data_IF_690902414426
#
_entry.id   IF_690902414426
#
_cell.length_a   1.000
_cell.length_b   1.000
_cell.length_c   1.000
_cell.angle_alpha   90.00
_cell.angle_beta   90.00
_cell.angle_gamma   90.00
#
_symmetry.space_group_name_H-M   'P 1'
#
loop_
_entity.id
_entity.type
_entity.pdbx_description
1 polymer ?
#
# COMPACT_ATOMS: atom_id res chain seq x y z
N UNK A 1 -43.99 11.80 79.37
CA UNK A 1 -43.01 12.39 78.40
C UNK A 1 -43.30 13.22 76.89
N UNK A 2 -44.83 12.84 76.66
CA UNK A 2 -45.10 14.32 75.39
C UNK A 2 -45.23 15.40 75.72
N UNK A 3 -45.40 15.75 77.33
CA UNK A 3 -45.57 17.20 77.62
C UNK A 3 -43.99 17.47 77.67
N UNK A 4 -43.32 17.15 78.10
CA UNK A 4 -41.65 17.37 78.33
C UNK A 4 -41.22 17.33 76.84
N UNK A 5 -41.16 16.43 75.78
CA UNK A 5 -40.75 16.99 74.37
C UNK A 5 -41.18 18.14 74.25
N UNK A 6 -42.46 18.22 74.41
CA UNK A 6 -43.58 19.64 74.00
C UNK A 6 -43.19 20.92 74.20
N UNK A 7 -42.22 20.61 75.73
CA UNK A 7 -41.88 21.91 76.41
C UNK A 7 -40.37 22.37 76.06
N UNK A 8 -39.81 21.33 75.64
CA UNK A 8 -38.43 21.61 75.12
C UNK A 8 -38.13 22.44 73.71
N UNK A 9 -39.42 21.61 72.65
CA UNK A 9 -39.31 21.46 71.47
C UNK A 9 -39.67 23.28 71.74
N UNK A 10 -40.02 23.90 72.41
CA UNK A 10 -40.37 25.71 72.27
C UNK A 10 -38.87 26.32 72.72
N UNK A 11 -38.36 25.94 73.11
CA UNK A 11 -36.97 26.23 73.13
C UNK A 11 -35.91 26.06 72.08
N UNK A 12 -36.32 25.20 71.33
CA UNK A 12 -35.45 24.94 69.89
C UNK A 12 -35.35 25.29 68.38
N UNK A 13 -33.97 25.74 68.29
CA UNK A 13 -34.87 26.42 66.58
C UNK A 13 -35.57 26.06 65.59
N UNK A 14 -36.40 26.91 64.72
CA UNK A 14 -37.90 26.79 64.24
C UNK A 14 -37.39 25.63 63.39
N UNK A 15 -36.61 25.53 62.49
CA UNK A 15 -36.20 24.43 61.51
C UNK A 15 -36.15 23.33 61.99
N UNK A 16 -36.01 22.63 63.45
CA UNK A 16 -35.55 21.54 63.78
C UNK A 16 -37.20 21.57 64.71
N UNK A 17 -38.01 22.34 65.18
CA UNK A 17 -39.43 22.74 65.85
C UNK A 17 -39.98 21.80 64.73
N UNK A 18 -40.38 22.59 63.70
CA UNK A 18 -41.13 21.66 62.28
C UNK A 18 -40.49 19.91 62.64
N UNK A 19 -39.44 19.95 62.33
CA UNK A 19 -38.80 18.45 61.71
C UNK A 19 -39.18 17.72 63.27
N UNK A 20 -39.38 17.82 64.15
CA UNK A 20 -39.78 17.55 65.09
C UNK A 20 -41.56 17.20 65.61
N UNK A 21 -41.95 18.05 64.92
CA UNK A 21 -43.61 17.99 64.92
C UNK A 21 -44.19 16.99 63.82
N UNK A 22 -43.55 17.68 62.52
CA UNK A 22 -44.07 16.59 61.24
C UNK A 22 -44.10 14.98 61.25
N UNK A 23 -42.54 14.54 61.51
CA UNK A 23 -41.87 13.38 61.63
C UNK A 23 -42.29 12.11 62.83
N UNK A 24 -43.03 11.44 62.65
CA UNK A 24 -43.46 11.08 64.32
C UNK A 24 -42.58 9.84 64.57
N UNK A 25 -41.73 9.68 63.67
CA UNK A 25 -41.00 8.54 63.73
C UNK A 25 -39.57 9.24 64.80
N UNK A 26 -38.94 10.63 64.59
CA UNK A 26 -37.97 11.63 65.16
C UNK A 26 -39.19 11.62 66.89
N UNK A 27 -39.95 11.45 66.76
CA UNK A 27 -40.34 11.98 68.00
C UNK A 27 -40.65 10.64 68.96
N UNK A 28 -41.17 9.94 68.60
CA UNK A 28 -40.54 8.05 69.14
C UNK A 28 -39.17 8.11 69.84
N UNK A 29 -38.44 8.35 68.47
CA UNK A 29 -36.71 8.26 69.29
C UNK A 29 -36.31 8.94 70.40
N UNK A 30 -36.99 10.03 70.08
CA UNK A 30 -36.71 11.47 71.03
C UNK A 30 -36.88 11.07 72.35
N UNK A 31 -38.50 10.85 72.43
CA UNK A 31 -38.78 10.37 73.67
C UNK A 31 -38.11 8.91 74.05
N UNK A 32 -37.82 8.20 73.73
CA UNK A 32 -37.57 6.57 73.69
C UNK A 32 -35.74 6.66 74.48
N UNK A 33 -34.93 8.07 73.58
CA UNK A 33 -33.48 8.21 74.20
C UNK A 33 -34.05 9.39 76.05
N UNK A 34 -34.92 9.98 75.58
CA UNK A 34 -35.17 11.08 76.64
C UNK A 34 -35.64 10.02 78.22
N UNK A 35 -36.37 8.46 77.50
CA UNK A 35 -36.55 7.89 78.92
C UNK A 35 -35.71 7.12 79.09
N UNK A 36 -34.63 6.71 78.14
CA UNK A 36 -33.39 5.98 78.72
C UNK A 36 -32.37 6.77 79.24
N UNK A 37 -32.50 8.16 79.15
CA UNK A 37 -32.00 8.99 79.69
C UNK A 37 -32.16 9.66 81.81
N UNK A 38 -33.71 9.28 81.89
CA UNK A 38 -34.45 9.47 82.89
C UNK A 38 -34.42 7.82 83.64
N UNK A 39 -34.45 7.13 83.16
CA UNK A 39 -34.46 5.04 83.64
C UNK A 39 -33.02 4.99 83.89
N UNK A 40 -31.92 5.62 83.94
CA UNK A 40 -30.20 5.38 83.99
C UNK A 40 -30.81 6.01 85.56
N UNK A 41 -30.73 4.90 86.71
CA UNK A 41 -31.01 5.39 87.73
C UNK A 41 -29.57 5.44 88.29
N UNK A 42 -28.37 5.21 87.77
CA UNK A 42 -26.86 4.89 88.40
C UNK A 42 -26.38 6.73 88.27
N UNK A 43 -27.14 6.95 87.93
CA UNK A 43 -26.97 8.84 87.87
C UNK A 43 -27.29 9.52 88.64
N UNK A 44 -28.25 8.97 89.34
CA UNK A 44 -28.80 9.71 90.95
C UNK A 44 -28.98 8.55 92.28
N UNK A 45 -28.43 7.77 92.39
CA UNK A 45 -28.04 6.63 93.48
C UNK A 45 -27.25 7.72 94.40
N UNK A 46 -27.60 8.60 95.22
CA UNK A 46 -27.08 8.91 96.41
C UNK A 46 -26.90 7.87 97.97
N UNK A 47 -26.58 7.12 97.43
CA UNK A 47 -25.87 5.65 98.47
C UNK A 47 -24.66 5.57 98.89
N UNK A 48 -24.06 5.80 99.95
CA UNK A 48 -23.03 6.11 100.63
C UNK A 48 -22.76 4.98 100.91
N UNK A 49 -21.50 4.35 100.83
CA UNK A 49 -21.20 3.09 101.13
C UNK A 49 -19.98 3.15 101.37
N UNK A 50 -19.23 2.97 102.93
CA UNK A 50 -18.09 3.00 103.51
C UNK A 50 -16.83 2.12 102.88
N UNK A 51 -16.18 3.08 102.81
CA UNK A 51 -14.68 2.02 102.49
C UNK A 51 -14.41 0.80 103.44
N UNK A 52 -14.66 -0.51 102.89
CA UNK A 52 -13.72 -1.55 103.90
C UNK A 52 -12.75 -2.23 102.95
N UNK A 53 -11.49 -1.95 103.07
CA UNK A 53 -10.28 -2.61 102.64
C UNK A 53 -10.65 -4.03 102.43
N UNK A 54 -10.55 -4.88 101.81
CA UNK A 54 -10.26 -6.35 101.36
C UNK A 54 -9.20 -6.63 100.13
N UNK A 55 -8.08 -6.69 100.32
CA UNK A 55 -6.87 -7.65 99.39
C UNK A 55 -7.56 -8.85 99.01
N UNK A 56 -8.06 -8.67 97.53
CA UNK A 56 -7.81 -10.22 97.00
C UNK A 56 -7.60 -9.65 95.54
N UNK A 57 -6.30 -10.54 95.05
CA UNK A 57 -5.86 -10.23 94.04
C UNK A 57 -7.02 -10.52 92.80
N UNK A 58 -7.74 -9.47 92.22
CA UNK A 58 -8.18 -9.62 90.49
C UNK A 58 -8.08 -8.48 90.31
N UNK A 59 -7.35 -8.91 88.53
CA UNK A 59 -7.15 -7.82 87.81
C UNK A 59 -7.33 -7.31 86.76
N UNK A 60 -9.54 -7.37 87.34
CA UNK A 60 -10.19 -6.54 86.73
C UNK A 60 -11.10 -5.60 87.90
N UNK A 61 -10.74 -4.76 88.32
CA UNK A 61 -11.36 -3.76 89.36
C UNK A 61 -11.46 -2.77 88.02
N UNK A 62 -12.39 -2.45 87.51
CA UNK A 62 -12.92 -1.23 87.17
C UNK A 62 -13.04 -0.28 87.98
N UNK A 63 -11.64 1.11 87.89
CA UNK A 63 -11.63 1.80 88.41
C UNK A 63 -12.85 2.82 88.86
N UNK A 64 -12.63 3.56 90.05
CA UNK A 64 -14.11 4.16 90.40
C UNK A 64 -14.33 5.46 89.52
N UNK A 65 -14.77 6.17 89.17
CA UNK A 65 -15.18 7.04 88.39
C UNK A 65 -14.82 8.05 89.12
N UNK A 66 -14.62 8.59 90.57
CA UNK A 66 -13.82 9.17 91.41
C UNK A 66 -12.48 9.18 91.22
N UNK A 67 -11.97 8.75 91.35
CA UNK A 67 -10.48 7.81 91.13
C UNK A 67 -9.70 8.53 89.51
N UNK A 68 -11.20 7.96 88.52
CA UNK A 68 -10.57 8.17 87.26
C UNK A 68 -10.99 10.00 87.13
N UNK A 69 -12.00 10.74 87.93
CA UNK A 69 -11.66 12.18 87.75
C UNK A 69 -10.87 12.33 88.25
N UNK A 70 -10.31 11.80 89.25
CA UNK A 70 -9.08 12.69 89.88
C UNK A 70 -7.74 12.43 89.57
N UNK A 71 -7.90 11.47 88.98
CA UNK A 71 -6.40 11.51 87.94
C UNK A 71 -6.61 12.17 86.63
N UNK A 72 -7.42 12.04 85.72
CA UNK A 72 -8.15 13.42 84.96
C UNK A 72 -7.82 14.86 85.45
N UNK A 73 -8.27 15.25 86.79
CA UNK A 73 -8.22 16.60 87.04
C UNK A 73 -6.28 16.43 87.17
N UNK A 74 -6.42 15.67 87.51
CA UNK A 74 -4.06 16.01 88.26
C UNK A 74 -3.88 16.15 86.80
N UNK A 75 -3.87 14.92 85.25
CA UNK A 75 -3.53 15.16 84.14
C UNK A 75 -4.01 16.38 83.74
N UNK A 76 -5.08 17.18 83.50
CA UNK A 76 -5.21 18.27 83.07
C UNK A 76 -4.86 19.65 84.15
N UNK A 77 -4.73 19.55 85.23
CA UNK A 77 -3.87 20.61 86.33
C UNK A 77 -2.41 20.16 85.64
N UNK A 78 -1.87 19.22 85.84
CA UNK A 78 -0.62 18.72 84.82
C UNK A 78 -0.02 19.70 83.50
N UNK A 79 -0.91 19.13 82.82
CA UNK A 79 -1.45 19.63 81.22
C UNK A 79 -1.75 21.10 81.28
N UNK A 80 -2.47 22.06 82.24
CA UNK A 80 -2.64 23.26 81.98
C UNK A 80 -1.27 24.29 82.79
N UNK A 81 -0.18 23.45 83.50
CA UNK A 81 0.88 23.87 84.00
C UNK A 81 1.95 23.90 83.08
N UNK A 82 1.82 22.78 82.52
CA UNK A 82 2.93 23.13 81.09
C UNK A 82 2.59 23.44 80.16
N UNK A 83 1.26 23.83 80.11
CA UNK A 83 1.32 24.73 79.00
C UNK A 83 1.02 26.15 79.43
N UNK A 84 0.91 26.40 80.69
CA UNK A 84 1.29 27.81 80.85
C UNK A 84 2.91 28.37 80.95
N UNK A 85 3.79 27.18 81.03
CA UNK A 85 5.05 26.81 81.22
C UNK A 85 5.34 26.97 79.74
N UNK A 86 4.94 26.52 78.96
CA UNK A 86 5.57 26.66 77.44
C UNK A 86 4.50 27.99 77.00
N UNK A 87 3.72 28.36 77.10
CA UNK A 87 2.48 29.84 76.68
C UNK A 87 4.18 30.69 77.32
N UNK A 88 4.60 30.82 78.91
CA UNK A 88 5.32 31.66 79.06
C UNK A 88 6.61 31.52 78.61
N UNK A 89 7.22 30.30 78.13
CA UNK A 89 8.42 30.14 77.29
C UNK A 89 8.56 30.47 76.15
N UNK A 90 7.49 30.75 75.22
CA UNK A 90 6.89 30.78 74.03
C UNK A 90 6.60 31.86 73.65
N UNK A 91 5.89 33.03 74.60
CA UNK A 91 5.32 33.92 74.41
C UNK A 91 5.96 34.89 73.09
N UNK A 92 7.02 35.08 73.45
CA UNK A 92 7.36 35.80 72.08
C UNK A 92 7.18 35.21 70.56
N UNK A 93 7.75 34.03 70.49
CA UNK A 93 7.50 33.35 69.34
C UNK A 93 5.96 33.46 69.05
N UNK A 94 4.63 33.52 70.04
CA UNK A 94 3.32 33.60 69.74
C UNK A 94 3.35 35.13 69.45
N UNK A 95 3.96 36.03 69.97
CA UNK A 95 3.77 36.99 69.30
C UNK A 95 4.08 37.30 67.98
N UNK A 96 5.21 37.27 67.88
CA UNK A 96 5.73 36.94 66.50
C UNK A 96 5.31 36.49 65.24
N UNK A 97 4.33 35.02 65.49
CA UNK A 97 3.27 34.57 64.85
C UNK A 97 2.03 35.41 64.58
N UNK A 98 1.81 36.35 66.11
CA UNK A 98 0.61 36.99 65.66
C UNK A 98 0.68 38.12 64.74
N UNK A 99 2.02 38.92 64.88
CA UNK A 99 2.50 39.81 64.12
C UNK A 99 2.32 39.34 62.72
N UNK A 100 3.48 38.06 62.19
CA UNK A 100 3.59 37.65 61.24
C UNK A 100 1.80 37.46 60.57
N UNK A 101 0.95 36.57 61.21
CA UNK A 101 -0.06 36.78 60.32
C UNK A 101 -1.08 38.05 60.43
N UNK A 102 -0.54 39.34 61.06
CA UNK A 102 -1.08 40.62 61.34
C UNK A 102 -0.62 41.40 59.49
N UNK A 103 0.59 41.02 59.86
CA UNK A 103 1.55 41.62 58.30
C UNK A 103 0.96 40.77 56.98
N UNK A 104 0.97 39.52 57.01
CA UNK A 104 0.38 38.30 56.26
C UNK A 104 -1.45 39.13 55.63
N UNK A 105 -1.81 38.93 56.60
CA UNK A 105 -3.70 39.80 56.26
C UNK A 105 -3.53 40.71 55.78
N UNK A 106 -2.21 41.84 56.35
CA UNK A 106 -2.40 43.44 55.76
C UNK A 106 -1.84 43.18 54.66
N UNK A 107 -0.78 42.48 53.95
CA UNK A 107 -0.06 42.30 52.37
C UNK A 107 -1.25 41.77 51.70
N UNK A 108 -2.14 40.70 51.88
CA UNK A 108 -3.50 40.29 51.36
C UNK A 108 -4.33 41.36 51.41
N UNK A 109 -4.76 41.95 52.02
CA UNK A 109 -6.41 42.97 52.35
C UNK A 109 -5.87 44.23 51.21
N UNK A 110 -4.34 44.68 51.50
CA UNK A 110 -3.89 45.61 50.79
C UNK A 110 -2.90 45.70 48.86
N UNK A 111 -1.93 44.79 49.45
CA UNK A 111 -0.81 44.93 48.77
C UNK A 111 -1.55 44.09 47.77
N UNK A 112 -2.10 42.90 47.76
CA UNK A 112 -2.97 41.89 46.70
C UNK A 112 -3.47 42.83 45.77
N UNK A 113 -4.68 43.71 46.43
CA UNK A 113 -5.60 44.39 45.44
C UNK A 113 -4.41 45.26 44.88
N UNK A 114 -3.63 46.14 45.68
CA UNK A 114 -3.02 46.82 45.05
C UNK A 114 -2.04 46.71 43.66
N UNK A 115 -1.16 45.44 44.21
CA UNK A 115 -0.84 45.06 42.67
C UNK A 115 -1.88 43.78 41.42
N UNK A 116 -2.94 43.41 41.97
CA UNK A 116 -4.06 43.22 40.93
C UNK A 116 -5.12 44.44 39.90
N UNK A 117 -5.00 45.48 40.91
CA UNK A 117 -5.20 46.53 40.10
C UNK A 117 -4.17 47.21 39.28
N UNK A 118 -3.18 47.21 39.52
CA UNK A 118 -1.85 47.82 38.85
C UNK A 118 -1.92 46.37 37.80
N UNK A 119 -1.85 45.68 37.68
CA UNK A 119 -2.10 44.53 36.75
C UNK A 119 -3.42 44.31 35.72
N UNK A 120 -4.25 44.56 36.24
CA UNK A 120 -5.42 44.74 35.57
C UNK A 120 -5.80 46.34 34.86
N UNK A 121 -4.95 47.60 34.86
CA UNK A 121 -4.65 48.80 34.90
C UNK A 121 -3.46 48.33 33.63
N UNK A 122 -2.12 47.98 33.69
CA UNK A 122 -1.86 47.37 32.69
C UNK A 122 -2.07 46.96 32.00
N UNK A 123 -3.02 45.74 31.97
CA UNK A 123 -3.40 44.97 31.09
C UNK A 123 -4.95 45.83 30.11
N UNK A 124 -4.84 47.12 30.91
CA UNK A 124 -6.12 48.29 30.07
C UNK A 124 -7.45 47.60 29.79
N UNK A 125 -7.92 46.70 31.54
CA UNK A 125 -9.34 46.07 32.05
C UNK A 125 -10.17 47.82 31.55
N UNK A 126 -9.91 48.57 32.37
CA UNK A 126 -10.55 49.80 32.92
C UNK A 126 -11.10 50.26 31.71
N UNK A 127 -10.74 50.92 30.60
CA UNK A 127 -11.02 51.53 29.38
C UNK A 127 -11.79 50.74 28.72
N UNK A 128 -12.86 50.36 28.73
CA UNK A 128 -13.50 49.97 27.59
C UNK A 128 -13.92 50.07 25.91
N UNK A 129 -12.76 51.33 26.07
CA UNK A 129 -12.30 51.78 24.55
C UNK A 129 -11.12 51.15 24.24
N UNK A 130 -10.24 50.20 24.80
CA UNK A 130 -9.16 50.02 24.88
C UNK A 130 -8.85 48.62 24.37
N UNK A 131 -10.44 47.77 24.15
CA UNK A 131 -10.34 46.45 23.78
C UNK A 131 -9.40 46.15 22.38
N UNK A 132 -9.06 46.91 21.34
CA UNK A 132 -8.43 47.31 20.25
C UNK A 132 -6.84 46.60 20.41
N UNK A 133 -6.25 47.42 21.75
CA UNK A 133 -5.17 47.09 22.30
C UNK A 133 -4.18 45.70 22.14
N UNK A 134 -5.34 44.12 22.36
CA UNK A 134 -4.78 43.06 22.56
C UNK A 134 -5.83 42.44 21.10
N UNK A 135 -6.39 43.17 20.36
CA UNK A 135 -6.39 42.76 18.75
C UNK A 135 -5.43 42.77 18.20
N UNK A 136 -4.24 41.68 18.68
CA UNK A 136 -3.29 41.23 17.63
C UNK A 136 -4.02 41.12 16.07
N UNK A 137 -3.80 42.00 15.28
CA UNK A 137 -3.73 41.92 13.90
C UNK A 137 -3.83 40.81 13.32
N UNK A 138 -4.89 40.29 13.48
CA UNK A 138 -4.99 38.62 13.02
C UNK A 138 -4.29 38.65 11.44
N UNK A 139 -2.97 38.07 11.22
CA UNK A 139 -2.46 38.52 10.07
C UNK A 139 -3.21 37.05 9.29
N UNK A 140 -3.92 37.31 8.47
CA UNK A 140 -4.76 35.97 8.35
C UNK A 140 -4.21 35.77 6.98
N UNK A 141 -3.53 36.14 6.09
CA UNK A 141 -2.01 35.53 6.06
C UNK A 141 -1.32 35.11 6.43
N UNK A 142 -1.16 34.85 7.74
CA UNK A 142 0.11 34.37 8.75
C UNK A 142 -0.59 32.97 8.94
N UNK A 143 -1.89 33.42 9.44
CA UNK A 143 -2.53 32.13 9.85
C UNK A 143 -3.25 31.21 8.82
N UNK A 144 -3.34 31.75 7.89
CA UNK A 144 -3.63 31.25 6.44
C UNK A 144 -2.71 29.93 6.02
N UNK A 145 -1.37 30.89 6.18
CA UNK A 145 0.08 30.07 5.98
C UNK A 145 0.24 28.98 6.65
N UNK A 146 -0.13 29.05 7.73
CA UNK A 146 0.16 28.05 9.20
C UNK A 146 -0.96 27.01 8.96
N UNK A 147 -2.15 27.58 8.40
CA UNK A 147 -3.20 26.26 8.35
C UNK A 147 -2.67 25.36 6.91
N UNK A 148 -2.11 26.03 6.06
CA UNK A 148 -1.96 25.76 4.93
C UNK A 148 -0.56 24.89 5.01
N UNK A 149 0.67 24.89 5.62
CA UNK A 149 1.65 24.48 6.13
C UNK A 149 1.36 23.32 7.39
N UNK A 150 0.60 23.21 8.09
CA UNK A 150 -0.20 22.50 8.96
C UNK A 150 -1.12 21.32 8.08
N UNK A 151 -1.85 21.70 6.79
CA UNK A 151 -2.18 20.60 6.45
C UNK A 151 -1.45 19.95 5.41
N UNK A 152 -0.42 20.48 4.25
CA UNK A 152 0.37 20.39 3.57
C UNK A 152 1.26 18.63 5.17
N UNK A 153 1.46 19.36 6.29
CA UNK A 153 2.24 18.40 7.11
C UNK A 153 1.82 17.41 7.13
N UNK A 154 0.33 17.43 7.62
CA UNK A 154 -0.39 16.14 8.03
C UNK A 154 -0.53 15.16 6.84
N UNK A 155 -0.89 15.74 5.59
CA UNK A 155 -0.83 14.71 4.30
C UNK A 155 0.52 14.54 3.34
N UNK A 156 1.78 14.71 4.10
CA UNK A 156 3.21 14.68 3.82
C UNK A 156 3.01 13.23 3.23
N UNK A 157 2.61 12.19 4.06
CA UNK A 157 3.42 11.38 3.75
C UNK A 157 2.42 10.52 2.42
N UNK A 158 1.20 10.78 2.67
CA UNK A 158 0.10 10.76 1.21
C UNK A 158 0.79 11.29 0.19
N UNK A 159 1.15 12.76 0.08
CA UNK A 159 2.13 13.46 -0.82
C UNK A 159 3.09 12.48 -1.36
N UNK A 160 4.20 12.25 -0.27
CA UNK A 160 5.49 11.37 -0.50
C UNK A 160 5.28 9.74 -1.15
N UNK A 161 3.97 9.11 -0.91
CA UNK A 161 3.64 7.78 -1.29
C UNK A 161 2.97 8.22 -3.06
N UNK A 162 2.67 9.54 -3.87
CA UNK A 162 2.13 9.48 -4.73
C UNK A 162 3.15 9.90 -5.84
N UNK A 163 4.43 11.25 -4.95
CA UNK A 163 5.83 11.27 -5.49
C UNK A 163 6.87 10.05 -5.87
N UNK A 164 6.71 8.16 -5.07
CA UNK A 164 6.84 7.39 -5.16
C UNK A 164 6.71 6.82 -6.15
N UNK A 165 5.64 6.95 -6.87
CA UNK A 165 4.94 6.11 -7.93
C UNK A 165 5.96 5.72 -9.03
N UNK A 166 6.40 6.88 -9.81
CA UNK A 166 7.20 6.60 -10.74
C UNK A 166 8.62 5.07 -10.44
N UNK A 167 9.32 5.42 -9.06
CA UNK A 167 9.89 4.81 -8.55
C UNK A 167 9.75 3.92 -8.79
N UNK A 168 8.18 3.30 -7.95
CA UNK A 168 7.71 2.17 -8.01
C UNK A 168 7.76 1.25 -9.16
N UNK A 169 6.72 1.98 -10.26
CA UNK A 169 6.85 1.60 -11.38
C UNK A 169 8.41 0.86 -12.14
N UNK A 170 8.82 2.14 -12.01
CA UNK A 170 10.25 1.39 -12.27
C UNK A 170 11.08 0.13 -11.65
N UNK A 171 10.85 0.07 -10.14
CA UNK A 171 11.03 -0.88 -9.58
C UNK A 171 10.13 -2.40 -9.97
N UNK A 172 9.30 -2.18 -10.50
CA UNK A 172 8.16 -3.36 -10.90
C UNK A 172 8.77 -3.92 -12.02
N UNK A 173 8.97 -2.77 -12.92
CA UNK A 173 9.98 -2.94 -14.55
C UNK A 173 11.24 -4.13 -14.19
N UNK A 174 12.16 -3.48 -13.39
CA UNK A 174 12.98 -4.63 -13.16
C UNK A 174 13.07 -5.88 -12.23
N UNK A 175 11.75 -6.04 -11.55
CA UNK A 175 11.49 -7.32 -10.97
C UNK A 175 11.15 -8.28 -11.98
N UNK A 176 10.57 -7.57 -13.37
CA UNK A 176 9.83 -7.98 -14.22
C UNK A 176 8.23 -8.58 -14.03
N UNK A 177 7.86 -8.07 -13.17
CA UNK A 177 6.65 -7.80 -12.28
C UNK A 177 5.45 -6.83 -13.68
N UNK A 178 5.36 -7.03 -14.71
CA UNK A 178 5.10 -5.71 -15.76
C UNK A 178 3.22 -5.81 -15.42
N UNK A 179 2.17 -6.42 -15.49
CA UNK A 179 1.33 -6.25 -14.81
C UNK A 179 0.98 -5.39 -13.45
N UNK A 180 1.35 -5.08 -12.79
CA UNK A 180 1.69 -4.38 -11.38
C UNK A 180 2.07 -2.81 -12.06
N UNK A 181 3.27 -2.91 -12.69
CA UNK A 181 3.71 -1.95 -13.49
C UNK A 181 2.63 -0.87 -14.50
N UNK A 182 1.90 -1.43 -14.94
CA UNK A 182 0.22 -1.21 -15.42
C UNK A 182 -0.54 -0.85 -14.66
N UNK A 183 -0.83 -1.65 -13.36
CA UNK A 183 -2.01 -1.16 -12.66
C UNK A 183 -1.05 0.45 -11.66
N UNK A 184 -0.10 0.46 -11.62
CA UNK A 184 0.68 2.09 -11.29
C UNK A 184 0.27 2.97 -12.16
N UNK A 185 0.31 2.71 -13.53
CA UNK A 185 0.64 3.85 -14.14
C UNK A 185 -1.66 4.03 -14.60
N UNK A 186 -2.10 3.06 -14.73
CA UNK A 186 -3.13 3.18 -14.48
C UNK A 186 -3.70 4.49 -13.41
N UNK A 187 -3.32 3.84 -12.48
CA UNK A 187 -3.58 4.91 -11.39
C UNK A 187 -3.03 6.53 -11.45
N UNK A 188 -1.74 6.58 -12.15
CA UNK A 188 -1.08 7.78 -12.50
C UNK A 188 -1.80 8.47 -13.23
N UNK A 189 -2.84 7.62 -14.47
CA UNK A 189 -3.91 8.65 -15.27
C UNK A 189 -4.76 8.81 -14.70
N UNK A 190 -5.38 7.91 -13.76
CA UNK A 190 -6.87 8.53 -13.29
C UNK A 190 -6.57 9.47 -12.18
N UNK A 191 -4.81 9.95 -11.91
CA UNK A 191 -4.81 11.03 -10.82
C UNK A 191 -4.97 12.51 -11.97
N UNK A 192 -4.19 12.19 -12.85
CA UNK A 192 -3.90 13.31 -13.80
C UNK A 192 -5.70 13.63 -14.68
N UNK A 193 -6.47 12.62 -14.83
CA UNK A 193 -7.79 12.96 -15.51
C UNK A 193 -8.64 13.86 -14.00
N UNK A 194 -8.59 13.02 -12.86
CA UNK A 194 -9.43 13.90 -11.82
C UNK A 194 -8.96 15.18 -11.93
N UNK A 195 -7.23 15.09 -11.84
CA UNK A 195 -6.72 16.41 -11.37
C UNK A 195 -5.58 17.25 -11.88
N UNK A 196 -6.38 17.54 -13.33
CA UNK A 196 -5.72 18.38 -14.54
C UNK A 196 -4.88 19.50 -14.31
N UNK A 197 -4.99 20.27 -13.05
CA UNK A 197 -4.60 21.15 -13.14
C UNK A 197 -3.48 21.24 -12.13
N UNK A 198 -3.26 20.48 -11.71
CA UNK A 198 -1.50 19.60 -11.00
C UNK A 198 -1.25 20.01 -11.98
N UNK A 199 0.36 21.02 -11.83
CA UNK A 199 1.42 20.15 -12.76
C UNK A 199 2.53 19.03 -12.36
N UNK A 200 2.39 18.95 -11.18
CA UNK A 200 3.31 17.89 -10.51
C UNK A 200 2.96 16.69 -10.77
N UNK A 201 1.62 15.96 -11.06
CA UNK A 201 1.11 15.30 -11.21
C UNK A 201 1.37 14.88 -13.20
N UNK A 202 1.57 15.79 -13.89
CA UNK A 202 1.86 15.76 -15.27
C UNK A 202 3.06 15.35 -15.09
N UNK A 203 3.91 15.87 -14.36
CA UNK A 203 5.71 15.45 -14.40
C UNK A 203 5.69 14.11 -14.02
N UNK A 204 4.82 13.47 -13.06
CA UNK A 204 4.77 12.28 -12.81
C UNK A 204 4.53 10.75 -13.84
N UNK A 205 2.83 12.01 -14.07
CA UNK A 205 3.04 10.87 -15.42
C UNK A 205 3.92 10.78 -16.68
N UNK A 206 4.50 11.80 -17.51
CA UNK A 206 5.42 11.95 -18.23
C UNK A 206 6.81 11.17 -17.71
N UNK A 207 7.20 10.59 -16.65
CA UNK A 207 8.53 9.81 -15.70
C UNK A 207 7.39 8.69 -15.84
N UNK A 208 6.50 8.56 -15.73
CA UNK A 208 5.96 6.84 -16.14
C UNK A 208 5.83 6.08 -16.62
N UNK A 209 5.69 7.52 -17.98
CA UNK A 209 5.80 6.78 -19.11
C UNK A 209 7.09 6.35 -20.35
N UNK A 210 8.23 7.64 -19.68
CA UNK A 210 9.41 7.41 -20.41
C UNK A 210 9.66 5.35 -19.20
N UNK A 211 9.48 5.60 -18.54
CA UNK A 211 9.72 3.95 -17.79
C UNK A 211 8.96 2.75 -18.54
N UNK A 212 7.79 3.21 -18.53
CA UNK A 212 6.83 2.09 -20.12
C UNK A 212 7.38 2.02 -20.85
N UNK A 213 8.01 3.13 -21.96
CA UNK A 213 8.75 3.20 -23.76
C UNK A 213 10.06 2.27 -22.77
N UNK A 214 10.59 2.32 -21.88
CA UNK A 214 12.11 1.16 -21.42
C UNK A 214 11.41 -0.23 -21.84
N UNK A 215 10.09 -0.20 -20.74
CA UNK A 215 9.79 -1.54 -20.60
C UNK A 215 9.13 -2.11 -21.97
N UNK A 216 8.47 -1.59 -22.87
CA UNK A 216 8.47 -1.98 -24.25
C UNK A 216 9.22 -2.57 -25.02
N UNK A 217 10.74 -1.27 -24.89
CA UNK A 217 11.91 -1.68 -25.73
C UNK A 217 12.52 -3.20 -24.86
N UNK A 218 12.19 -3.45 -23.55
CA UNK A 218 12.56 -4.64 -22.90
C UNK A 218 12.08 -5.79 -23.82
N UNK A 219 10.83 -5.70 -23.41
CA UNK A 219 9.95 -6.69 -23.94
C UNK A 219 9.91 -7.21 -25.04
N UNK A 220 10.06 -6.12 -26.58
CA UNK A 220 10.34 -6.76 -27.49
C UNK A 220 11.75 -7.12 -27.41
N UNK A 221 12.51 -6.88 -27.15
CA UNK A 221 14.05 -7.57 -26.91
C UNK A 221 14.04 -8.82 -26.78
N UNK A 222 12.96 -9.15 -25.67
CA UNK A 222 12.84 -10.41 -24.59
C UNK A 222 12.15 -10.95 -25.85
N UNK A 223 11.05 -10.67 -26.78
CA UNK A 223 10.08 -11.30 -27.98
C UNK A 223 11.62 -11.97 -28.92
N UNK A 224 12.36 -11.32 -29.27
CA UNK A 224 13.88 -11.75 -29.96
C UNK A 224 14.24 -12.48 -29.56
N UNK A 225 14.47 -13.46 -28.64
CA UNK A 225 14.78 -14.30 -27.56
C UNK A 225 13.88 -16.39 -27.86
N UNK A 226 14.96 -17.21 -27.56
CA UNK A 226 13.70 -18.01 -27.04
C UNK A 226 13.24 -18.07 -26.25
N UNK A 227 11.90 -17.71 -26.13
CA UNK A 227 10.64 -17.58 -25.17
C UNK A 227 9.77 -18.96 -25.31
N UNK A 228 9.34 -19.17 -24.41
CA UNK A 228 7.91 -20.62 -24.12
C UNK A 228 6.48 -19.73 -24.73
N UNK A 229 5.74 -20.46 -25.49
CA UNK A 229 4.55 -19.65 -26.06
C UNK A 229 3.90 -19.31 -24.78
N UNK A 230 3.39 -19.29 -23.41
CA UNK A 230 2.88 -18.97 -22.79
C UNK A 230 3.41 -17.49 -22.29
N UNK A 231 4.81 -17.63 -22.54
CA UNK A 231 5.46 -16.27 -22.33
C UNK A 231 4.70 -15.36 -22.77
N UNK A 232 5.46 -15.31 -24.11
CA UNK A 232 5.05 -14.37 -25.30
C UNK A 232 3.50 -14.24 -25.45
N UNK A 233 2.24 -14.88 -25.38
CA UNK A 233 1.12 -14.78 -25.00
C UNK A 233 0.43 -13.43 -23.92
N UNK A 234 1.85 -13.44 -22.66
CA UNK A 234 1.39 -12.57 -21.52
C UNK A 234 2.50 -11.68 -21.87
N UNK A 235 3.27 -11.89 -22.85
CA UNK A 235 3.86 -10.09 -23.33
C UNK A 235 2.90 -9.44 -23.96
N UNK A 236 2.24 -9.89 -25.39
CA UNK A 236 1.52 -9.55 -25.93
C UNK A 236 0.06 -8.87 -25.56
N UNK A 237 -0.29 -9.78 -24.25
CA UNK A 237 -1.22 -9.24 -23.41
C UNK A 237 -1.14 -8.11 -23.08
N UNK A 238 0.21 -7.51 -22.54
CA UNK A 238 0.47 -6.66 -21.70
C UNK A 238 0.51 -5.72 -22.82
N UNK A 239 1.83 -5.96 -24.03
CA UNK A 239 1.65 -4.74 -24.89
C UNK A 239 0.04 -4.43 -25.20
N UNK A 240 -0.95 -5.04 -25.60
CA UNK A 240 -2.19 -4.84 -25.77
C UNK A 240 -2.87 -4.24 -25.00
N UNK A 241 -2.61 -4.44 -23.86
CA UNK A 241 -3.30 -3.40 -22.34
C UNK A 241 -2.30 -2.30 -22.48
N UNK A 242 -0.83 -2.12 -22.73
CA UNK A 242 -0.38 -0.57 -22.86
C UNK A 242 -0.68 0.21 -23.72
N UNK A 243 -0.96 -0.16 -24.77
CA UNK A 243 -1.69 0.68 -26.40
C UNK A 243 -3.23 1.43 -26.05
N UNK A 244 -4.18 0.44 -25.24
CA UNK A 244 -4.90 0.87 -24.31
C UNK A 244 -4.63 2.38 -23.72
N UNK A 245 -3.54 2.50 -22.95
CA UNK A 245 -3.57 3.86 -21.79
C UNK A 245 -2.35 4.82 -22.91
N UNK A 246 -2.06 4.73 -23.68
CA UNK A 246 -1.39 5.58 -24.57
C UNK A 246 -0.45 5.57 -26.08
N UNK A 247 -1.57 5.62 -27.25
CA UNK A 247 -1.17 5.62 -28.54
C UNK A 247 0.28 6.20 -28.75
N UNK A 248 0.95 6.73 -27.79
CA UNK A 248 2.27 7.84 -28.19
C UNK A 248 3.37 6.72 -27.63
N UNK A 249 3.37 5.85 -26.55
CA UNK A 249 4.43 4.99 -25.74
C UNK A 249 5.20 4.42 -27.24
N UNK A 250 4.38 3.64 -27.87
CA UNK A 250 5.03 2.71 -29.23
C UNK A 250 5.09 3.35 -30.07
N UNK A 251 5.39 5.12 -30.15
CA UNK A 251 5.71 5.96 -31.69
C UNK A 251 4.55 5.69 -32.59
N UNK A 252 3.43 5.62 -32.49
CA UNK A 252 2.43 4.96 -33.61
C UNK A 252 1.75 6.54 -33.74
N UNK A 253 1.57 7.35 -32.96
CA UNK A 253 1.20 8.43 -33.16
C UNK A 253 1.73 9.84 -33.76
N UNK A 254 2.95 9.26 -33.87
CA UNK A 254 3.81 10.45 -34.68
C UNK A 254 3.72 10.14 -36.62
N UNK A 255 3.50 8.84 -36.55
CA UNK A 255 3.23 8.38 -37.77
C UNK A 255 1.86 8.32 -38.43
N UNK A 256 0.74 7.98 -37.76
CA UNK A 256 -0.07 7.79 -38.04
C UNK A 256 -1.59 8.63 -37.19
N UNK A 257 -1.38 9.41 -36.56
CA UNK A 257 -2.16 10.53 -36.24
C UNK A 257 -2.51 9.87 -35.21
N UNK A 258 -3.40 11.03 -33.83
CA UNK A 258 -3.99 10.80 -32.82
C UNK A 258 -4.98 9.54 -32.22
N UNK A 259 -6.04 9.41 -33.53
CA UNK A 259 -6.66 8.24 -33.10
C UNK A 259 -6.28 6.56 -34.45
N UNK A 260 -5.95 5.81 -33.11
CA UNK A 260 -5.31 5.01 -34.21
C UNK A 260 -6.76 4.08 -33.79
N UNK A 261 -7.36 4.00 -34.68
CA UNK A 261 -8.45 2.68 -35.35
C UNK A 261 -8.13 1.13 -34.73
N UNK A 262 -9.30 0.52 -34.03
CA UNK A 262 -8.68 -0.60 -33.31
C UNK A 262 -7.77 -1.77 -34.32
N UNK A 263 -7.96 -1.37 -35.56
CA UNK A 263 -7.68 -2.36 -36.82
C UNK A 263 -6.12 -2.63 -36.76
N UNK A 264 -5.77 -1.23 -36.84
CA UNK A 264 -4.33 -0.38 -37.07
C UNK A 264 -3.49 -0.73 -36.01
N UNK A 265 -4.09 -0.99 -34.49
CA UNK A 265 -3.52 -1.76 -33.52
C UNK A 265 -2.94 -3.10 -33.38
N UNK A 266 -4.23 -4.15 -33.91
CA UNK A 266 -3.78 -4.91 -33.82
C UNK A 266 -2.73 -5.63 -35.11
N UNK A 267 -2.64 -4.82 -36.30
CA UNK A 267 -2.25 -4.71 -37.66
C UNK A 267 -0.41 -4.78 -36.83
N UNK A 268 -0.27 -3.31 -36.26
CA UNK A 268 1.28 -3.04 -35.62
C UNK A 268 1.61 -4.38 -34.56
N UNK A 269 0.82 -4.63 -33.79
CA UNK A 269 1.18 -5.81 -32.79
C UNK A 269 1.77 -6.89 -33.78
N UNK A 270 0.87 -7.57 -34.97
CA UNK A 270 0.90 -8.80 -36.28
C UNK A 270 2.45 -8.50 -35.87
N UNK A 271 2.69 -7.20 -36.77
CA UNK A 271 4.05 -6.48 -37.35
C UNK A 271 5.30 -6.46 -36.55
N UNK A 272 5.09 -6.59 -35.26
CA UNK A 272 6.30 -6.89 -34.39
C UNK A 272 6.26 -8.20 -33.60
N UNK A 273 5.25 -8.83 -33.57
CA UNK A 273 5.35 -10.31 -33.81
C UNK A 273 6.26 -11.11 -34.82
N UNK A 274 5.69 -10.75 -36.52
CA UNK A 274 6.63 -11.25 -37.11
C UNK A 274 7.85 -10.90 -37.32
N UNK A 275 8.20 -9.64 -37.11
CA UNK A 275 9.46 -9.35 -37.22
C UNK A 275 10.22 -9.81 -35.86
N UNK A 276 9.77 -10.09 -34.91
CA UNK A 276 10.35 -10.44 -33.56
C UNK A 276 10.98 -11.37 -34.11
N UNK A 277 9.99 -11.94 -34.95
CA UNK A 277 10.02 -13.80 -35.03
C UNK A 277 11.02 -14.22 -36.24
N UNK A 278 10.85 -12.83 -36.82
CA UNK A 278 12.29 -13.17 -38.43
C UNK A 278 13.38 -12.57 -37.80
N UNK A 279 13.44 -11.88 -36.97
CA UNK A 279 15.00 -11.67 -36.00
C UNK A 279 15.61 -13.19 -35.10
N UNK A 280 14.80 -12.90 -34.51
CA UNK A 280 15.15 -14.29 -33.92
C UNK A 280 15.39 -15.80 -35.03
N UNK A 281 14.92 -15.97 -35.54
CA UNK A 281 15.16 -17.22 -36.58
C UNK A 281 16.33 -16.82 -37.40
N UNK A 282 16.82 -16.05 -37.85
CA UNK A 282 18.05 -14.88 -38.39
C UNK A 282 19.19 -15.55 -37.47
N UNK A 283 19.10 -14.77 -36.21
CA UNK A 283 19.75 -15.06 -35.53
C UNK A 283 20.73 -16.59 -34.87
N UNK A 284 19.38 -17.52 -34.82
CA UNK A 284 19.25 -18.61 -34.84
C UNK A 284 20.31 -19.37 -36.22
N UNK A 285 20.18 -18.95 -36.98
CA UNK A 285 20.81 -19.33 -38.37
C UNK A 285 22.57 -19.20 -38.45
N UNK A 286 22.37 -17.54 -37.68
CA UNK A 286 23.51 -17.01 -38.05
C UNK A 286 24.65 -17.72 -36.41
N UNK A 287 23.79 -18.35 -35.64
CA UNK A 287 24.60 -19.37 -34.77
C UNK A 287 25.08 -20.50 -35.23
N UNK A 288 24.52 -20.70 -36.22
CA UNK A 288 25.07 -22.28 -37.19
C UNK A 288 26.21 -21.50 -38.20
N UNK A 289 26.27 -20.44 -38.49
CA UNK A 289 27.62 -20.75 -39.39
C UNK A 289 28.98 -20.83 -39.30
N UNK A 290 29.91 -21.05 -37.82
CA UNK A 290 30.62 -22.05 -37.25
C UNK A 290 30.30 -23.27 -37.89
N UNK A 291 29.52 -23.72 -38.16
CA UNK A 291 29.10 -25.33 -38.63
C UNK A 291 29.88 -25.90 -39.90
N UNK A 292 29.69 -24.34 -41.04
CA UNK A 292 30.25 -24.67 -42.30
C UNK A 292 31.89 -24.85 -42.64
N UNK A 293 32.42 -24.42 -41.36
CA UNK A 293 34.08 -25.01 -41.43
C UNK A 293 34.18 -26.21 -41.49
N UNK A 294 33.16 -27.27 -40.95
CA UNK A 294 32.98 -28.68 -41.26
C UNK A 294 32.07 -29.37 -42.35
N UNK A 295 31.08 -28.96 -42.65
CA UNK A 295 30.27 -29.21 -43.77
C UNK A 295 28.99 -28.74 -44.18
N UNK A 296 29.17 -28.15 -45.86
CA UNK A 296 28.43 -26.77 -46.04
C UNK A 296 26.78 -28.29 -45.97
N UNK A 297 26.60 -29.31 -46.58
CA UNK A 297 25.35 -30.29 -46.35
C UNK A 297 25.11 -30.26 -45.41
N UNK A 298 25.67 -30.38 -44.09
CA UNK A 298 25.18 -30.43 -42.73
C UNK A 298 24.77 -29.11 -41.96
N UNK A 299 25.48 -28.13 -42.75
CA UNK A 299 25.05 -27.21 -42.74
C UNK A 299 23.56 -26.56 -42.77
N UNK A 300 23.18 -26.87 -44.10
CA UNK A 300 22.12 -26.90 -44.93
C UNK A 300 21.48 -27.61 -44.36
N UNK A 301 21.15 -29.11 -43.55
CA UNK A 301 20.21 -29.91 -42.70
C UNK A 301 19.80 -29.23 -41.37
N UNK A 302 20.90 -28.37 -41.17
CA UNK A 302 20.80 -27.88 -39.31
C UNK A 302 20.17 -26.48 -40.08
N UNK A 303 20.37 -25.55 -40.52
CA UNK A 303 19.25 -24.63 -41.23
C UNK A 303 17.53 -25.68 -41.01
N UNK A 304 17.51 -26.19 -42.45
CA UNK A 304 15.97 -27.06 -42.21
C UNK A 304 15.60 -27.24 -41.36
N UNK A 305 15.85 -28.17 -39.88
CA UNK A 305 15.56 -27.64 -38.67
C UNK A 305 15.29 -26.90 -38.10
N UNK A 306 16.41 -25.86 -37.68
CA UNK A 306 15.90 -24.34 -37.31
C UNK A 306 14.54 -23.50 -37.43
N UNK A 307 14.40 -23.93 -39.11
CA UNK A 307 13.31 -23.29 -40.18
C UNK A 307 12.19 -24.47 -39.53
N UNK A 308 12.14 -25.59 -39.51
CA UNK A 308 11.07 -26.63 -39.07
C UNK A 308 10.66 -26.44 -37.76
N UNK A 309 11.56 -26.08 -36.85
CA UNK A 309 11.55 -26.18 -35.08
C UNK A 309 10.77 -24.41 -35.10
N UNK A 310 11.11 -23.75 -35.28
CA UNK A 310 10.78 -22.33 -35.22
C UNK A 310 9.75 -21.88 -36.10
N UNK A 311 9.50 -21.80 -37.57
CA UNK A 311 8.70 -21.55 -38.17
C UNK A 311 7.12 -21.82 -37.68
N UNK A 312 6.99 -23.40 -37.89
CA UNK A 312 5.91 -24.34 -37.31
C UNK A 312 5.32 -23.75 -35.95
N UNK A 313 6.40 -23.36 -35.00
CA UNK A 313 5.94 -23.09 -33.38
C UNK A 313 5.57 -21.57 -33.89
N UNK A 314 6.26 -20.54 -34.59
CA UNK A 314 5.89 -18.76 -34.53
C UNK A 314 4.39 -18.95 -35.59
N UNK A 315 4.35 -19.59 -36.26
CA UNK A 315 2.78 -19.72 -37.08
C UNK A 315 1.53 -20.02 -36.01
N UNK A 316 1.90 -21.09 -35.07
CA UNK A 316 1.21 -21.90 -34.49
C UNK A 316 0.39 -20.86 -33.64
N UNK A 317 1.55 -19.89 -32.51
CA UNK A 317 1.13 -18.69 -31.99
C UNK A 317 0.87 -17.95 -32.28
N UNK A 318 1.45 -17.51 -33.59
CA UNK A 318 0.89 -16.25 -34.36
C UNK A 318 -1.05 -16.42 -34.31
N UNK A 319 -0.90 -17.49 -34.93
CA UNK A 319 -2.59 -18.11 -34.73
C UNK A 319 -3.31 -17.74 -33.64
N UNK A 320 -2.52 -18.50 -32.58
CA UNK A 320 -3.12 -18.80 -30.92
C UNK A 320 -3.66 -17.10 -30.92
N UNK A 321 -2.51 -16.14 -31.09
CA UNK A 321 -2.67 -14.66 -30.65
C UNK A 321 -3.55 -14.17 -30.94
N UNK A 322 -4.22 -14.37 -32.62
CA UNK A 322 -4.24 -13.18 -33.33
C UNK A 322 -5.46 -13.92 -34.56
N UNK A 323 -5.76 -15.02 -34.59
CA UNK A 323 -7.25 -15.49 -34.94
C UNK A 323 -8.33 -15.87 -33.84
N UNK A 324 -8.32 -14.86 -32.75
CA UNK A 324 -8.94 -15.27 -32.03
C UNK A 324 -10.56 -15.07 -32.59
N UNK A 325 -11.63 -16.01 -32.46
CA UNK A 325 -13.19 -15.79 -32.62
C UNK A 325 -14.19 -14.43 -32.37
N UNK A 326 -13.05 -13.64 -31.77
CA UNK A 326 -13.90 -12.05 -31.82
C UNK A 326 -13.72 -11.05 -33.10
N UNK A 327 -12.67 -11.46 -33.84
CA UNK A 327 -11.51 -10.97 -35.25
C UNK A 327 -12.65 -11.20 -36.43
N UNK A 328 -13.83 -12.39 -36.28
CA UNK A 328 -14.57 -12.99 -37.37
C UNK A 328 -15.29 -12.03 -38.37
N UNK A 329 -14.22 -10.87 -38.42
CA UNK A 329 -14.65 -9.79 -40.06
C UNK A 329 -13.65 -10.52 -41.47
N UNK A 330 -14.47 -11.19 -42.30
CA UNK A 330 -13.23 -11.65 -43.43
C UNK A 330 -12.30 -10.52 -43.83
N UNK A 331 -12.60 -9.50 -43.14
CA UNK A 331 -11.47 -8.74 -43.78
C UNK A 331 -10.13 -8.49 -42.97
N UNK A 332 -10.42 -8.81 -41.74
CA UNK A 332 -8.98 -8.95 -41.02
C UNK A 332 -8.35 -10.15 -41.16
N UNK A 333 -9.60 -11.24 -41.58
CA UNK A 333 -8.77 -12.89 -41.71
C UNK A 333 -8.29 -12.56 -42.96
N UNK A 334 -8.16 -12.33 -43.83
CA UNK A 334 -7.35 -12.00 -45.16
C UNK A 334 -6.09 -11.10 -44.73
N UNK A 335 -6.39 -9.92 -43.72
CA UNK A 335 -5.35 -9.23 -43.79
C UNK A 335 -3.98 -10.12 -42.64
N UNK A 336 -4.48 -11.19 -41.98
CA UNK A 336 -3.99 -11.93 -41.29
C UNK A 336 -3.20 -12.58 -41.73
N UNK A 337 -3.85 -13.62 -42.66
CA UNK A 337 -3.39 -14.58 -44.14
C UNK A 337 -2.84 -14.19 -45.06
N UNK A 338 -2.36 -12.81 -44.84
CA UNK A 338 -1.30 -11.94 -46.35
C UNK A 338 -0.25 -11.85 -45.52
N UNK A 339 0.04 -11.31 -44.39
CA UNK A 339 0.83 -10.82 -43.60
C UNK A 339 1.34 -12.32 -43.06
N UNK A 340 0.81 -13.40 -42.38
CA UNK A 340 1.39 -14.56 -42.44
C UNK A 340 2.22 -15.09 -43.64
N UNK A 341 1.43 -15.32 -45.11
CA UNK A 341 2.12 -15.63 -46.18
C UNK A 341 3.44 -14.57 -46.67
N UNK A 342 3.30 -13.14 -46.29
CA UNK A 342 4.15 -12.75 -46.52
C UNK A 342 5.75 -12.88 -46.04
N UNK A 343 5.36 -13.39 -44.51
CA UNK A 343 6.22 -13.61 -43.26
C UNK A 343 7.17 -14.90 -43.81
N UNK A 344 6.20 -15.45 -44.26
CA UNK A 344 6.71 -17.19 -44.65
C UNK A 344 7.34 -17.31 -45.59
N UNK A 345 6.79 -16.34 -47.55
CA UNK A 345 7.89 -15.90 -47.94
C UNK A 345 9.09 -15.35 -47.98
N UNK A 346 9.37 -14.65 -47.54
CA UNK A 346 10.52 -13.86 -46.83
C UNK A 346 11.52 -14.86 -46.48
N UNK A 347 10.78 -15.58 -45.32
CA UNK A 347 12.01 -16.95 -44.52
C UNK A 347 11.91 -17.56 -45.73
N UNK A 348 11.00 -18.52 -46.38
CA UNK A 348 11.65 -19.31 -47.00
C UNK A 348 12.30 -18.74 -48.24
N UNK A 349 12.41 -17.66 -49.04
CA UNK A 349 13.67 -17.14 -49.81
C UNK A 349 14.82 -17.26 -49.17
N UNK A 350 14.87 -16.64 -47.72
CA UNK A 350 16.40 -17.34 -46.78
C UNK A 350 16.70 -18.35 -46.78
N UNK A 351 15.95 -19.17 -46.80
CA UNK A 351 16.05 -21.14 -46.64
C UNK A 351 16.96 -21.17 -48.30
N UNK A 352 15.93 -20.71 -49.31
CA UNK A 352 16.15 -20.96 -50.45
C UNK A 352 17.83 -20.35 -50.89
N UNK A 353 17.83 -18.90 -50.58
CA UNK A 353 19.57 -18.35 -50.62
C UNK A 353 20.38 -19.01 -50.28
N UNK A 354 20.11 -19.59 -49.01
CA UNK A 354 21.14 -20.54 -48.20
C UNK A 354 21.54 -22.00 -48.98
N UNK A 355 20.42 -22.46 -49.40
CA UNK A 355 20.45 -23.70 -49.82
C UNK A 355 20.97 -23.29 -50.98
N UNK A 356 20.67 -22.59 -52.36
CA UNK A 356 21.50 -22.38 -53.41
C UNK A 356 23.33 -21.87 -53.44
N UNK A 357 23.47 -20.85 -51.97
CA UNK A 357 24.90 -21.08 -52.02
C UNK A 357 25.78 -22.47 -51.31
N UNK A 358 25.18 -22.92 -50.24
CA UNK A 358 25.81 -24.06 -50.17
C UNK A 358 25.36 -25.28 -50.15
N UNK A 359 24.53 -25.98 -51.06
CA UNK A 359 24.08 -27.21 -51.86
C UNK A 359 24.75 -27.30 -52.76
N UNK A 360 25.58 -26.46 -53.60
CA UNK A 360 26.37 -26.12 -55.58
C UNK A 360 27.48 -26.28 -54.77
N UNK A 361 28.20 -26.13 -53.43
CA UNK A 361 29.38 -26.25 -53.61
C UNK A 361 29.84 -27.90 -53.45
N UNK A 362 29.03 -28.43 -53.73
CA UNK A 362 29.43 -29.95 -53.45
C UNK A 362 29.05 -30.79 -54.66
N UNK A 363 29.34 -30.13 -56.00
CA UNK A 363 28.75 -30.79 -57.30
C UNK A 363 29.56 -31.92 -58.12
N UNK A 364 31.01 -31.71 -57.45
CA UNK A 364 31.73 -32.61 -58.16
C UNK A 364 32.56 -33.57 -57.97
N UNK A 365 31.84 -34.75 -56.65
CA UNK A 365 32.23 -35.64 -55.73
C UNK A 365 31.12 -36.67 -55.98
N UNK A 366 32.08 -37.45 -57.02
CA UNK A 366 30.77 -39.18 -57.28
C UNK A 366 30.78 -40.04 -56.66
N UNK A 367 30.24 -39.69 -55.21
CA UNK A 367 30.11 -40.22 -53.53
C UNK A 367 28.86 -40.74 -53.70
N UNK A 368 28.62 -42.15 -53.46
CA UNK A 368 27.25 -41.93 -53.39
C UNK A 368 26.32 -41.68 -51.75
N UNK A 369 27.64 -41.38 -51.02
CA UNK A 369 27.34 -41.15 -49.25
C UNK A 369 26.88 -39.73 -49.59
N UNK A 370 27.16 -38.71 -50.51
CA UNK A 370 26.72 -37.40 -50.69
C UNK A 370 25.05 -37.53 -51.55
N UNK A 371 25.29 -38.36 -52.62
CA UNK A 371 24.09 -38.47 -53.12
C UNK A 371 22.49 -38.44 -51.78
N UNK A 372 23.18 -39.79 -51.10
CA UNK A 372 22.36 -40.14 -50.27
C UNK A 372 21.95 -39.39 -48.89
N UNK A 373 23.26 -38.11 -48.69
CA UNK A 373 23.09 -37.06 -47.92
C UNK A 373 22.00 -35.42 -48.60
N UNK A 374 22.26 -35.67 -49.69
CA UNK A 374 20.94 -34.63 -50.93
C UNK A 374 19.76 -35.54 -50.65
N UNK A 375 19.72 -36.72 -51.32
CA UNK A 375 18.30 -37.24 -50.58
C UNK A 375 17.43 -36.69 -49.08
N UNK A 376 18.43 -37.03 -48.38
CA UNK A 376 18.33 -36.89 -46.92
C UNK A 376 17.29 -35.63 -46.95
N UNK A 377 18.33 -34.72 -47.19
CA UNK A 377 17.74 -33.27 -47.28
C UNK A 377 16.61 -32.08 -47.90
N UNK A 378 16.38 -33.36 -49.32
CA UNK A 378 15.57 -33.05 -50.33
C UNK A 378 13.98 -33.30 -49.30
N UNK A 379 14.18 -34.93 -49.01
CA UNK A 379 12.69 -35.56 -47.84
C UNK A 379 12.84 -34.19 -46.68
N UNK A 380 13.52 -33.79 -46.23
CA UNK A 380 13.42 -32.86 -44.85
C UNK A 380 12.68 -31.56 -45.56
N UNK A 381 12.82 -31.13 -46.93
CA UNK A 381 12.19 -29.85 -47.45
C UNK A 381 10.98 -30.19 -47.81
N UNK A 382 10.36 -31.44 -48.39
CA UNK A 382 9.40 -32.16 -48.62
C UNK A 382 8.36 -32.30 -47.70
N UNK A 383 8.87 -32.67 -45.76
CA UNK A 383 8.54 -32.70 -44.99
C UNK A 383 8.08 -31.43 -44.29
N UNK A 384 9.12 -30.29 -44.63
CA UNK A 384 8.80 -28.89 -44.23
C UNK A 384 7.81 -28.39 -44.67
N UNK A 385 7.78 -28.29 -46.22
CA UNK A 385 6.18 -27.94 -46.87
C UNK A 385 5.18 -28.54 -46.38
N UNK A 386 5.31 -29.74 -46.07
CA UNK A 386 3.50 -30.55 -45.99
C UNK A 386 3.54 -30.05 -44.46
N UNK A 387 4.52 -29.48 -43.74
CA UNK A 387 3.79 -29.07 -41.99
C UNK A 387 3.80 -28.39 -42.22
N UNK A 388 4.15 -26.74 -43.10
CA UNK A 388 3.69 -25.69 -43.42
C UNK A 388 2.12 -25.47 -44.22
N UNK A 389 1.53 -26.50 -44.88
CA UNK A 389 0.80 -26.57 -45.83
C UNK A 389 -0.54 -26.54 -45.08
N UNK A 390 -0.77 -26.34 -43.53
CA UNK A 390 -1.88 -26.14 -43.13
C UNK A 390 -2.14 -25.17 -42.61
N UNK A 391 -1.10 -23.89 -43.30
CA UNK A 391 -1.64 -22.64 -42.86
C UNK A 391 -1.77 -21.67 -44.37
N UNK A 392 -2.27 -22.76 -45.11
CA UNK A 392 -2.77 -22.36 -46.26
C UNK A 392 -1.74 -21.55 -47.95
N UNK A 393 -0.53 -22.27 -47.23
CA UNK A 393 0.05 -21.54 -48.74
C UNK A 393 0.64 -22.56 -49.09
N UNK A 394 1.00 -22.89 -50.56
CA UNK A 394 1.66 -23.90 -51.16
C UNK A 394 2.97 -23.84 -51.61
N UNK A 395 3.79 -23.92 -50.14
CA UNK A 395 5.58 -23.36 -50.36
C UNK A 395 5.76 -24.54 -51.02
N UNK A 396 5.18 -25.57 -51.63
CA UNK A 396 5.80 -26.76 -52.14
C UNK A 396 6.31 -26.34 -54.22
N UNK A 397 5.34 -25.74 -54.23
CA UNK A 397 5.38 -24.70 -55.61
C UNK A 397 6.75 -23.60 -55.69
N UNK A 398 6.20 -22.90 -54.39
CA UNK A 398 7.48 -21.67 -54.75
C UNK A 398 9.18 -22.58 -54.17
N UNK A 399 9.31 -23.72 -53.88
CA UNK A 399 10.75 -24.08 -53.87
C UNK A 399 10.82 -25.21 -55.03
N UNK A 400 9.89 -25.28 -55.61
CA UNK A 400 10.13 -26.25 -56.99
C UNK A 400 10.54 -25.35 -58.05
N UNK A 401 9.80 -24.32 -58.06
CA UNK A 401 10.02 -22.86 -59.07
C UNK A 401 11.59 -22.71 -58.60
N UNK A 402 11.74 -22.05 -57.69
CA UNK A 402 13.22 -21.50 -57.07
C UNK A 402 14.12 -22.17 -57.35
N UNK A 403 14.07 -23.52 -56.92
CA UNK A 403 15.21 -24.77 -56.59
C UNK A 403 15.35 -25.08 -58.16
N UNK A 404 13.96 -25.58 -58.69
CA UNK A 404 14.12 -26.71 -60.17
C UNK A 404 14.26 -25.66 -61.18
N UNK A 405 13.85 -24.81 -61.31
CA UNK A 405 13.42 -23.74 -62.41
C UNK A 405 14.25 -22.40 -62.39
N UNK A 406 14.55 -21.96 -61.12
CA UNK A 406 15.17 -20.37 -61.38
C UNK A 406 16.39 -20.78 -62.13
N UNK A 407 17.36 -19.39 -61.49
CA UNK A 407 18.99 -19.49 -62.09
C UNK A 407 20.01 -20.20 -62.80
N UNK A 408 19.99 -21.03 -61.56
CA UNK A 408 21.19 -21.50 -61.01
C UNK A 408 20.57 -23.22 -60.98
N UNK A 409 19.50 -23.88 -61.32
CA UNK A 409 19.16 -25.24 -61.29
C UNK A 409 19.75 -25.86 -60.43
N UNK A 410 19.63 -25.92 -59.15
CA UNK A 410 20.02 -26.45 -57.77
C UNK A 410 19.75 -27.76 -58.06
N UNK A 411 19.06 -28.39 -58.16
CA UNK A 411 17.93 -29.44 -57.99
C UNK A 411 17.33 -29.94 -59.65
N UNK A 412 17.58 -30.76 -60.06
CA UNK A 412 17.27 -31.70 -61.23
C UNK A 412 16.06 -32.37 -60.53
N UNK A 413 14.65 -31.57 -61.92
CA UNK A 413 13.05 -32.10 -61.68
C UNK A 413 12.89 -33.73 -61.17
N UNK A 414 13.69 -34.12 -62.17
CA UNK A 414 13.69 -35.90 -61.74
C UNK A 414 13.80 -36.25 -60.82
N UNK A 415 14.99 -35.80 -59.88
CA UNK A 415 15.67 -35.93 -58.29
C UNK A 415 14.39 -35.80 -57.12
N UNK A 416 14.14 -34.21 -57.65
CA UNK A 416 12.61 -33.87 -56.63
C UNK A 416 11.85 -34.84 -56.72
N UNK A 417 11.08 -35.49 -58.41
CA UNK A 417 9.69 -36.18 -58.24
C UNK A 417 10.44 -37.53 -57.98
N UNK A 418 11.48 -38.20 -57.76
CA UNK A 418 11.98 -39.50 -56.96
C UNK A 418 12.07 -39.34 -55.84
N UNK A 419 12.19 -38.35 -55.26
CA UNK A 419 12.07 -37.96 -53.49
C UNK A 419 10.79 -38.14 -53.30
N UNK A 420 10.10 -37.24 -53.73
CA UNK A 420 7.93 -36.98 -53.56
C UNK A 420 7.48 -38.15 -53.57
N UNK A 421 8.43 -38.67 -54.59
CA UNK A 421 7.57 -40.89 -54.96
C UNK A 421 7.52 -41.20 -53.48
N UNK A 422 8.50 -41.28 -53.22
CA UNK A 422 9.20 -42.06 -52.22
C UNK A 422 8.63 -41.64 -50.72
N UNK A 423 8.43 -40.49 -50.94
CA UNK A 423 7.27 -39.38 -49.87
C UNK A 423 5.64 -40.39 -49.75
N UNK A 424 5.28 -40.96 -51.08
CA UNK A 424 3.88 -40.93 -51.15
C UNK A 424 3.84 -42.35 -50.86
N UNK A 425 5.13 -43.20 -51.40
CA UNK A 425 5.05 -45.02 -50.98
C UNK A 425 5.51 -45.44 -49.55
N UNK A 426 6.11 -44.71 -48.68
CA UNK A 426 6.26 -44.32 -47.41
C UNK A 426 4.85 -44.41 -46.35
N UNK A 427 3.35 -43.80 -47.22
CA UNK A 427 2.36 -43.72 -46.44
C UNK A 427 1.68 -44.23 -46.86
N UNK A 428 1.20 -45.63 -47.97
CA UNK A 428 0.72 -46.37 -48.42
C UNK A 428 1.07 -47.59 -47.55
#
# INVERSE_FOLDING_TARGET
MDILIDTLVSGLDPTLQQKITDDPEIREESKKYLQEMLLNTELLSTETYTTNTTTSESSDRKRTLTEEIAELDEEQRKLGLKLISITNEKQDMIIDVSNDISLIRKRLDKDFNEVTNSMVNTIGMSDSNNSHRFEVQRNEKLNSSIKSDSTILSNIDSVLDILELPTICRLCILQGNYQEALEVSMLVQSFTIRFPKISILNKILQQVQVELKQMVKGLVRLLNTNLKQNQIVKIFQILRRLDVLNGDIIGISETYGKVLDGGVKDKFLKLIFLNSRYKFIYSEIQNLQPLLSYSSLSYVKRVIQVFREHLFSSLTIYSTIFESPQNLEKNHQFENDTMASEFIQNIVLLLIEKIRIYFNDTVDTVDDVVKSQKDGIMLQLLYLCKSLSKFGVDFETIIIHELCYGKDNVIAEEEWLHNLAKLKKLRA
#
